data_IF_189793838167
#
_entry.id   IF_189793838167
#
_cell.length_a   1.000
_cell.length_b   1.000
_cell.length_c   1.000
_cell.angle_alpha   90.00
_cell.angle_beta   90.00
_cell.angle_gamma   90.00
#
_symmetry.space_group_name_H-M   'P 1'
#
loop_
_entity.id
_entity.type
_entity.pdbx_description
1 polymer ?
#
# COMPACT_ATOMS: atom_id res chain seq x y z
N UNK A 1 7.77 36.06 13.24
CA UNK A 1 6.57 35.30 12.61
C UNK A 1 5.81 35.04 13.87
N UNK A 2 4.15 34.89 13.59
CA UNK A 2 3.32 34.02 14.04
C UNK A 2 3.54 32.87 14.19
N UNK A 3 3.13 31.94 15.46
CA UNK A 3 3.50 30.64 14.69
C UNK A 3 1.97 30.03 13.95
N UNK A 4 1.81 29.04 13.26
CA UNK A 4 0.63 28.78 12.29
C UNK A 4 -0.36 28.25 13.21
N UNK A 5 -1.38 28.41 11.98
CA UNK A 5 -2.92 28.32 13.15
C UNK A 5 -2.83 26.73 13.23
N UNK A 6 -2.30 25.32 12.76
CA UNK A 6 -2.34 24.30 13.00
C UNK A 6 -1.01 24.09 14.20
N UNK A 7 -0.34 24.89 14.68
CA UNK A 7 0.46 24.92 15.69
C UNK A 7 -0.53 25.22 16.91
N UNK A 8 -0.63 26.45 16.64
CA UNK A 8 -1.47 27.20 17.92
C UNK A 8 -2.07 26.54 18.56
N UNK A 9 -3.66 26.01 17.38
CA UNK A 9 -4.58 25.50 17.79
C UNK A 9 -3.91 23.70 18.44
N UNK A 10 -3.20 23.42 18.43
CA UNK A 10 -2.78 21.95 18.98
C UNK A 10 -3.21 21.87 20.40
N UNK A 11 -4.35 20.80 20.49
CA UNK A 11 -4.84 20.13 21.82
C UNK A 11 -3.69 20.09 23.17
N UNK A 12 -4.05 20.84 23.91
CA UNK A 12 -3.55 20.73 25.38
C UNK A 12 -4.09 19.43 26.66
N UNK A 13 -5.51 18.95 26.34
CA UNK A 13 -6.19 17.59 27.38
C UNK A 13 -6.43 16.91 26.59
N UNK A 14 -6.97 15.66 26.98
CA UNK A 14 -7.42 14.60 26.14
C UNK A 14 -8.74 15.26 25.49
N UNK A 15 -9.55 15.86 26.71
CA UNK A 15 -10.76 16.21 26.14
C UNK A 15 -11.05 17.11 24.68
N UNK A 16 -9.83 17.83 24.37
CA UNK A 16 -9.43 18.92 23.59
C UNK A 16 -9.48 17.92 22.10
N UNK A 17 -9.20 16.78 22.46
CA UNK A 17 -8.72 16.31 20.94
C UNK A 17 -9.86 15.49 20.17
N UNK A 18 -9.66 15.90 19.10
CA UNK A 18 -11.46 16.13 18.33
C UNK A 18 -10.94 14.59 17.58
N UNK A 19 -12.53 13.90 17.10
CA UNK A 19 -11.95 12.41 17.24
C UNK A 19 -11.06 11.69 18.00
N UNK A 20 -11.05 10.61 17.89
CA UNK A 20 -10.75 9.19 18.15
C UNK A 20 -11.32 8.80 19.34
N UNK A 21 -12.54 8.50 19.85
CA UNK A 21 -13.11 8.13 20.82
C UNK A 21 -12.95 7.13 20.78
N UNK A 22 -12.70 6.19 20.21
CA UNK A 22 -12.51 4.94 20.29
C UNK A 22 -10.88 4.20 21.29
N UNK A 23 -10.14 5.10 21.64
CA UNK A 23 -9.04 5.28 22.27
C UNK A 23 -9.14 6.81 23.29
N UNK A 24 -9.68 7.20 23.32
CA UNK A 24 -9.72 8.56 24.55
C UNK A 24 -11.15 8.51 25.02
N UNK A 25 -12.15 7.77 24.44
CA UNK A 25 -13.44 7.66 25.15
C UNK A 25 -13.76 7.33 26.60
N UNK A 26 -14.44 7.33 27.06
CA UNK A 26 -15.22 7.19 28.39
C UNK A 26 -14.76 5.19 28.70
N UNK A 27 -13.71 4.86 29.52
CA UNK A 27 -13.50 3.48 30.22
C UNK A 27 -12.14 3.20 28.81
N UNK A 28 -12.12 3.65 27.60
CA UNK A 28 -10.85 3.40 26.72
C UNK A 28 -9.71 3.56 27.48
N UNK A 29 -8.50 2.85 26.69
CA UNK A 29 -7.23 2.52 26.83
C UNK A 29 -6.84 4.15 27.60
N UNK A 30 -6.54 4.45 26.23
CA UNK A 30 -5.55 5.81 26.22
C UNK A 30 -6.10 7.07 27.65
N UNK A 31 -7.70 7.04 27.62
CA UNK A 31 -8.33 7.20 29.07
C UNK A 31 -7.59 6.97 30.46
N UNK A 32 -7.69 5.53 30.64
CA UNK A 32 -7.74 4.84 32.40
C UNK A 32 -5.83 5.01 31.93
N UNK A 33 -5.28 5.19 31.24
CA UNK A 33 -3.80 5.79 31.28
C UNK A 33 -3.56 7.05 32.19
N UNK A 34 -4.33 8.01 31.40
CA UNK A 34 -4.10 9.34 32.04
C UNK A 34 -4.84 8.98 33.57
N UNK A 35 -6.04 8.16 33.74
CA UNK A 35 -6.65 8.40 35.25
C UNK A 35 -5.85 7.53 36.04
N UNK A 36 -5.29 6.37 35.97
CA UNK A 36 -3.87 5.53 36.29
C UNK A 36 -2.55 6.16 36.90
N UNK A 37 -2.50 7.38 36.42
CA UNK A 37 -1.01 8.01 35.86
C UNK A 37 -0.14 6.46 35.45
N UNK A 38 -0.27 5.73 34.35
CA UNK A 38 0.15 4.69 34.25
C UNK A 38 0.77 4.73 32.26
N UNK A 39 1.56 4.96 32.00
CA UNK A 39 2.28 4.26 30.85
C UNK A 39 2.84 3.08 29.90
N UNK A 40 2.76 2.85 29.16
CA UNK A 40 3.76 1.98 28.32
C UNK A 40 3.63 2.32 27.28
N UNK A 41 5.20 2.02 26.58
CA UNK A 41 5.15 1.98 24.88
C UNK A 41 4.56 1.69 24.12
N UNK A 42 4.22 2.73 23.07
CA UNK A 42 3.21 2.44 22.19
C UNK A 42 3.93 2.77 20.63
N UNK A 43 3.08 2.86 19.81
CA UNK A 43 2.92 3.14 18.53
C UNK A 43 1.58 3.67 17.63
N UNK A 44 1.80 5.18 17.80
CA UNK A 44 0.54 5.78 16.49
C UNK A 44 1.00 5.65 15.18
N UNK A 45 -0.17 4.99 14.77
CA UNK A 45 0.18 4.74 13.49
C UNK A 45 -1.73 5.28 12.25
N UNK A 46 -0.81 5.81 11.26
CA UNK A 46 -2.41 5.87 10.76
C UNK A 46 -2.06 7.69 9.66
N UNK A 47 -3.01 7.59 8.92
CA UNK A 47 -2.87 8.93 8.18
C UNK A 47 -2.39 9.85 8.14
N UNK A 48 -1.33 10.83 7.73
CA UNK A 48 -1.22 11.98 7.71
C UNK A 48 -1.85 13.43 8.49
N UNK A 49 -1.63 13.93 9.38
CA UNK A 49 -2.45 15.30 9.69
C UNK A 49 -3.57 14.73 10.95
N UNK A 50 -3.75 13.79 11.24
CA UNK A 50 -4.80 12.86 11.96
C UNK A 50 -4.39 12.93 13.48
N UNK A 51 -3.20 14.10 13.75
CA UNK A 51 -2.69 13.87 15.33
C UNK A 51 -2.25 13.47 15.67
N UNK A 52 -1.14 12.56 15.26
CA UNK A 52 -0.79 11.45 16.12
C UNK A 52 0.61 11.52 17.36
N UNK A 53 0.90 13.09 16.31
CA UNK A 53 1.92 13.34 17.83
C UNK A 53 1.46 14.48 18.77
N UNK A 54 0.85 15.31 17.99
CA UNK A 54 -0.62 15.53 19.17
C UNK A 54 -0.80 15.20 20.11
N UNK A 55 -1.55 13.67 20.22
CA UNK A 55 -1.85 12.74 21.36
C UNK A 55 -0.51 12.53 22.27
N UNK A 56 0.24 12.10 21.34
CA UNK A 56 1.39 11.82 22.29
C UNK A 56 1.78 12.63 23.20
N UNK A 57 1.68 13.83 22.75
CA UNK A 57 2.18 15.34 23.82
C UNK A 57 1.16 15.59 24.49
N UNK A 58 0.18 15.42 24.07
CA UNK A 58 -1.21 15.70 25.45
C UNK A 58 -1.37 14.88 26.34
N UNK A 59 -0.62 12.93 25.71
CA UNK A 59 -0.69 12.41 27.02
C UNK A 59 0.83 12.34 28.28
N UNK A 60 1.27 13.55 27.57
CA UNK A 60 2.68 13.32 28.38
C UNK A 60 2.37 14.52 29.40
N UNK A 61 1.85 15.83 29.17
CA UNK A 61 1.48 16.65 28.94
C UNK A 61 0.11 16.11 30.52
N UNK A 62 -0.82 15.46 30.27
CA UNK A 62 -1.84 15.24 31.15
C UNK A 62 -1.29 14.11 32.64
N UNK A 63 -0.44 13.84 32.11
CA UNK A 63 0.22 12.75 33.20
C UNK A 63 1.62 13.67 33.82
N UNK A 64 1.97 15.27 33.85
CA UNK A 64 2.53 15.53 34.05
C UNK A 64 4.46 14.99 33.92
N UNK A 65 4.46 14.24 33.11
CA UNK A 65 6.05 13.26 32.94
C UNK A 65 6.31 14.48 32.26
N UNK A 66 8.37 14.20 32.40
CA UNK A 66 8.78 14.94 31.59
C UNK A 66 8.79 14.21 30.02
N UNK A 67 8.75 14.72 28.72
CA UNK A 67 9.50 14.54 27.79
C UNK A 67 10.31 15.46 27.11
N UNK A 68 10.84 14.15 26.32
CA UNK A 68 11.48 14.97 24.74
C UNK A 68 11.15 14.03 23.72
N UNK A 69 11.00 15.03 22.47
CA UNK A 69 10.90 14.89 21.27
C UNK A 69 12.57 14.32 20.40
N UNK A 70 12.23 13.62 19.58
CA UNK A 70 13.31 12.82 18.89
C UNK A 70 12.85 12.83 17.48
N UNK A 71 13.49 14.26 16.35
CA UNK A 71 12.93 13.56 15.22
C UNK A 71 14.12 12.31 14.24
N UNK A 72 13.36 11.69 13.91
CA UNK A 72 13.77 9.95 13.93
C UNK A 72 14.93 10.53 11.82
N UNK A 73 14.10 11.16 11.33
CA UNK A 73 15.55 12.18 10.34
C UNK A 73 16.87 12.43 10.66
N UNK A 74 16.63 13.57 11.23
CA UNK A 74 17.38 14.58 11.58
C UNK A 74 18.03 14.36 12.93
N UNK A 75 17.95 13.52 13.87
CA UNK A 75 18.83 12.77 14.83
C UNK A 75 19.52 12.37 14.70
N UNK A 76 20.77 12.40 15.64
CA UNK A 76 21.73 11.80 15.50
C UNK A 76 22.10 10.94 16.82
N UNK A 77 22.92 9.77 16.76
CA UNK A 77 22.97 9.63 18.40
C UNK A 77 23.82 9.56 19.52
N UNK A 78 24.65 10.82 19.18
CA UNK A 78 24.60 11.66 20.41
C UNK A 78 23.24 12.59 21.00
N UNK A 79 22.34 12.46 20.31
CA UNK A 79 21.18 13.69 20.56
C UNK A 79 20.38 12.04 21.53
N UNK A 80 20.26 10.83 21.00
CA UNK A 80 19.33 9.59 21.69
C UNK A 80 20.70 9.29 22.83
N UNK A 81 21.66 9.73 23.07
CA UNK A 81 22.48 9.13 24.60
C UNK A 81 22.40 9.92 25.37
N UNK A 82 22.24 11.45 24.88
CA UNK A 82 22.27 12.77 25.65
C UNK A 82 20.13 12.33 26.74
N UNK A 83 19.36 12.27 25.91
CA UNK A 83 18.20 11.85 26.68
C UNK A 83 18.20 10.61 27.39
N UNK A 84 19.01 9.47 27.26
CA UNK A 84 19.15 8.28 27.59
C UNK A 84 20.01 8.69 28.85
N UNK A 85 20.71 10.00 28.80
CA UNK A 85 21.70 9.81 30.45
C UNK A 85 20.35 10.93 31.07
N UNK A 86 19.67 11.44 31.06
CA UNK A 86 18.65 12.55 31.35
C UNK A 86 17.68 11.98 31.95
N UNK A 87 17.17 10.65 31.21
CA UNK A 87 16.36 9.45 31.85
C UNK A 87 16.68 8.51 32.97
N UNK A 88 18.15 9.14 33.49
CA UNK A 88 18.34 8.07 34.38
C UNK A 88 17.98 8.74 35.71
N UNK A 89 18.04 10.65 35.46
CA UNK A 89 17.38 11.31 36.35
C UNK A 89 15.68 11.79 36.82
N UNK A 90 15.27 11.49 35.62
CA UNK A 90 13.63 11.02 35.79
C UNK A 90 13.26 9.78 35.40
N UNK A 91 12.27 9.21 36.65
CA UNK A 91 11.47 8.20 36.71
C UNK A 91 10.46 8.18 35.76
N UNK A 92 10.14 7.41 34.63
CA UNK A 92 9.08 7.89 33.41
C UNK A 92 9.15 8.82 32.48
N UNK A 93 10.55 8.84 31.96
CA UNK A 93 11.12 9.78 31.33
C UNK A 93 10.21 9.53 29.78
N UNK A 94 9.16 10.17 29.03
CA UNK A 94 8.64 10.00 27.69
C UNK A 94 9.95 10.17 26.42
N UNK A 95 9.80 9.71 25.71
CA UNK A 95 10.55 9.99 24.39
C UNK A 95 9.55 9.53 23.28
N UNK A 96 9.19 10.91 22.74
CA UNK A 96 8.25 10.66 21.52
C UNK A 96 9.03 11.16 20.20
N UNK A 97 9.13 9.92 19.36
CA UNK A 97 9.79 9.54 18.40
C UNK A 97 9.05 9.60 17.22
N UNK A 98 8.95 11.35 16.37
CA UNK A 98 7.94 10.96 14.88
C UNK A 98 9.01 10.76 13.96
N UNK A 99 8.07 10.33 12.91
CA UNK A 99 8.51 9.25 11.53
C UNK A 99 9.04 8.17 12.22
N UNK A 100 8.79 6.86 13.21
CA UNK A 100 9.47 6.20 13.98
C UNK A 100 10.21 5.00 12.92
N UNK A 101 9.23 5.07 11.60
CA UNK A 101 9.77 3.66 10.74
C UNK A 101 11.10 4.56 9.82
N UNK A 102 11.58 5.91 9.77
CA UNK A 102 12.53 6.34 9.37
C UNK A 102 13.62 6.06 10.13
N UNK A 103 13.48 5.60 11.48
CA UNK A 103 15.01 5.59 12.19
C UNK A 103 16.06 4.15 11.43
N UNK A 104 17.04 4.20 11.56
CA UNK A 104 17.79 3.29 10.95
C UNK A 104 18.23 2.02 11.62
N UNK A 105 18.47 0.99 11.58
CA UNK A 105 18.61 -0.02 12.51
C UNK A 105 19.42 -0.09 13.70
N UNK A 106 20.75 0.78 13.52
CA UNK A 106 21.35 1.22 14.43
C UNK A 106 21.39 1.78 15.51
N UNK A 107 19.83 3.14 15.39
CA UNK A 107 19.49 3.69 16.17
C UNK A 107 18.37 2.80 16.94
N UNK A 108 18.06 2.33 16.46
CA UNK A 108 16.84 1.23 16.88
C UNK A 108 17.21 0.46 18.02
N UNK A 109 18.61 -0.08 17.34
CA UNK A 109 18.84 -1.12 18.42
C UNK A 109 19.75 0.03 19.87
N UNK A 110 19.89 0.77 19.70
CA UNK A 110 19.98 1.99 20.88
C UNK A 110 18.82 2.21 22.00
N UNK A 111 17.58 2.22 21.72
CA UNK A 111 16.58 2.31 22.22
C UNK A 111 16.21 1.31 23.14
N UNK A 112 16.63 0.01 22.52
CA UNK A 112 15.81 -1.34 23.08
C UNK A 112 16.25 -1.49 24.54
N UNK A 113 17.60 -1.48 25.10
CA UNK A 113 17.59 -1.53 26.55
C UNK A 113 17.17 -0.66 27.25
N UNK A 114 16.87 0.55 27.14
CA UNK A 114 16.30 1.61 27.45
C UNK A 114 14.52 1.21 27.83
N UNK A 115 14.18 0.79 26.80
CA UNK A 115 12.66 0.26 26.32
C UNK A 115 12.53 -0.72 27.81
N UNK A 116 13.10 -1.69 27.43
CA UNK A 116 12.71 -3.11 27.96
C UNK A 116 13.01 -2.40 29.28
N UNK A 117 14.11 -2.18 30.52
CA UNK A 117 14.30 -1.72 31.80
C UNK A 117 13.02 -0.57 32.13
N UNK A 118 12.67 -0.02 31.12
CA UNK A 118 11.55 0.83 31.90
C UNK A 118 11.88 1.81 32.34
N UNK A 119 13.48 2.41 32.05
CA UNK A 119 13.85 3.73 31.96
C UNK A 119 13.40 4.93 31.14
N UNK A 120 12.65 4.58 29.69
CA UNK A 120 12.45 5.35 28.85
C UNK A 120 10.86 4.40 28.75
N UNK A 121 9.15 5.56 28.41
CA UNK A 121 8.48 5.19 27.93
C UNK A 121 8.67 5.88 26.55
N UNK A 122 8.42 4.74 25.04
CA UNK A 122 8.58 5.06 23.86
C UNK A 122 6.79 5.55 23.25
N UNK A 123 7.27 6.69 23.05
CA UNK A 123 5.97 7.05 21.84
C UNK A 123 5.99 6.98 20.45
N UNK A 124 6.15 6.24 19.31
CA UNK A 124 6.55 6.71 18.45
C UNK A 124 5.38 7.08 17.83
N UNK A 125 5.33 7.75 15.95
CA UNK A 125 4.54 8.01 15.34
C UNK A 125 4.53 7.97 14.38
N UNK A 126 4.09 7.02 13.24
CA UNK A 126 4.47 6.88 11.58
C UNK A 126 2.80 6.66 11.05
N UNK A 127 3.07 7.32 9.19
CA UNK A 127 2.24 7.29 8.26
C UNK A 127 2.26 5.93 7.94
N UNK A 128 3.31 5.02 7.52
CA UNK A 128 2.97 3.96 6.96
C UNK A 128 3.15 2.78 8.15
N UNK A 129 2.22 1.64 7.69
CA UNK A 129 2.19 0.38 8.60
C UNK A 129 2.97 -0.37 9.40
N UNK A 130 2.81 0.09 10.33
CA UNK A 130 4.55 -0.84 11.22
C UNK A 130 4.38 -2.11 11.29
N UNK A 131 3.75 -2.93 10.78
CA UNK A 131 3.91 -4.15 10.27
C UNK A 131 5.12 -4.75 9.89
N UNK A 132 5.19 -3.92 8.97
CA UNK A 132 6.10 -3.96 7.34
C UNK A 132 7.42 -2.82 7.80
N UNK A 133 7.46 -1.87 8.13
CA UNK A 133 7.91 -0.81 8.79
C UNK A 133 8.81 -1.04 9.93
N UNK A 134 8.15 -0.96 11.09
CA UNK A 134 9.30 -1.36 12.08
C UNK A 134 9.81 -2.82 12.27
N UNK A 135 11.08 -2.67 12.98
CA UNK A 135 11.52 -3.78 13.82
C UNK A 135 11.15 -4.92 14.47
N UNK A 136 10.99 -6.29 14.31
CA UNK A 136 10.04 -6.70 15.16
C UNK A 136 10.44 -6.76 16.59
N UNK A 137 11.67 -6.13 16.71
CA UNK A 137 12.46 -5.97 17.94
C UNK A 137 11.72 -4.99 19.08
N UNK A 138 11.48 -3.80 18.36
CA UNK A 138 10.81 -2.65 19.11
C UNK A 138 9.16 -3.16 18.70
N UNK A 139 8.49 -3.86 17.86
CA UNK A 139 7.09 -3.91 17.63
C UNK A 139 7.04 -4.93 19.13
N UNK A 140 7.94 -5.63 19.18
CA UNK A 140 7.27 -6.64 20.71
C UNK A 140 7.44 -6.45 21.78
N UNK A 141 8.20 -4.70 21.91
CA UNK A 141 8.17 -3.89 23.44
C UNK A 141 6.93 -2.97 23.44
N UNK A 142 6.00 -2.69 22.20
CA UNK A 142 5.20 -1.39 22.44
C UNK A 142 3.77 -1.69 21.70
N UNK A 143 2.82 -1.81 22.00
CA UNK A 143 1.45 -1.35 21.81
C UNK A 143 1.57 -0.76 20.46
N UNK A 144 0.91 -1.28 19.50
CA UNK A 144 0.34 -0.38 18.26
C UNK A 144 -0.98 -0.08 18.03
N UNK A 145 -1.56 1.25 17.98
CA UNK A 145 -2.71 2.15 18.23
C UNK A 145 -2.36 2.87 16.63
N UNK A 146 -4.18 2.31 15.97
CA UNK A 146 -4.70 2.76 14.94
C UNK A 146 -5.00 4.46 15.41
N UNK A 147 -4.72 5.46 14.43
CA UNK A 147 -5.37 6.72 14.92
C UNK A 147 -6.20 6.58 13.58
N UNK A 148 -7.38 6.86 13.52
CA UNK A 148 -8.24 6.92 12.42
C UNK A 148 -8.46 8.10 11.58
N UNK A 149 -9.02 8.30 10.23
CA UNK A 149 -9.49 9.35 9.78
C UNK A 149 -10.11 10.24 10.53
N UNK A 150 -10.08 11.93 10.36
CA UNK A 150 -11.14 12.74 10.91
C UNK A 150 -12.87 12.45 10.35
N UNK A 151 -13.98 12.17 10.76
CA UNK A 151 -14.70 12.08 9.88
C UNK A 151 -15.10 14.09 9.86
N UNK A 152 -16.26 13.66 8.79
CA UNK A 152 -16.28 15.62 8.11
C UNK A 152 -16.53 16.00 9.28
N UNK A 153 -18.02 15.83 10.25
CA UNK A 153 -18.35 16.59 11.37
C UNK A 153 -17.16 17.22 12.29
N UNK A 154 -16.10 15.72 12.48
CA UNK A 154 -14.75 16.79 13.08
C UNK A 154 -14.14 17.41 12.54
N UNK A 155 -13.86 17.20 11.02
CA UNK A 155 -13.34 18.66 11.07
C UNK A 155 -13.44 19.89 10.81
N UNK A 156 -15.31 19.69 11.13
CA UNK A 156 -16.16 21.02 11.04
C UNK A 156 -16.11 21.41 12.06
N UNK A 157 -15.79 20.60 13.24
CA UNK A 157 -15.64 21.08 15.02
C UNK A 157 -14.72 21.78 15.00
N UNK A 158 -13.46 21.22 14.61
CA UNK A 158 -11.64 21.02 14.21
C UNK A 158 -12.01 23.15 13.85
N UNK A 159 -12.60 23.13 12.59
CA UNK A 159 -12.25 24.13 12.19
C UNK A 159 -12.80 25.52 12.75
N UNK A 160 -14.48 24.86 13.32
CA UNK A 160 -15.04 26.22 14.48
C UNK A 160 -14.61 26.51 15.16
N UNK A 161 -14.05 25.48 15.80
CA UNK A 161 -12.93 25.85 17.40
C UNK A 161 -12.29 26.80 17.10
N UNK A 162 -11.04 26.93 16.05
CA UNK A 162 -10.09 27.67 15.51
C UNK A 162 -10.70 28.83 15.40
N UNK A 163 -11.74 28.83 14.50
CA UNK A 163 -12.42 30.12 14.76
C UNK A 163 -12.64 31.23 16.26
N UNK A 164 -12.92 30.51 16.91
CA UNK A 164 -13.94 31.35 17.96
C UNK A 164 -12.69 31.11 19.01
N UNK A 165 -11.87 30.46 18.71
CA UNK A 165 -10.70 30.06 20.12
C UNK A 165 -9.34 31.40 20.07
N UNK A 166 -9.24 31.83 21.24
CA UNK A 166 -8.50 32.75 21.15
C UNK A 166 -7.06 32.97 20.73
N UNK A 167 -6.70 31.57 20.99
CA UNK A 167 -5.19 31.10 20.29
C UNK A 167 -5.28 31.31 19.06
N UNK A 168 -6.70 30.90 18.09
CA UNK A 168 -7.00 30.52 17.03
C UNK A 168 -6.85 31.97 15.91
N UNK A 169 -7.70 32.56 15.26
CA UNK A 169 -8.54 33.32 14.89
C UNK A 169 -9.42 34.12 15.77
N UNK A 170 -9.78 34.05 17.28
CA UNK A 170 -10.06 34.92 17.93
C UNK A 170 -11.57 35.74 17.51
N UNK A 171 -12.25 35.29 16.74
CA UNK A 171 -13.65 35.94 15.82
C UNK A 171 -13.00 36.82 15.19
N UNK A 172 -11.98 37.00 14.39
CA UNK A 172 -11.61 37.79 13.71
C UNK A 172 -12.35 37.79 11.83
N UNK A 173 -12.77 37.15 11.76
CA UNK A 173 -13.38 36.53 10.30
C UNK A 173 -14.44 35.32 10.35
N UNK A 174 -16.08 35.49 9.54
CA UNK A 174 -16.55 34.78 9.79
C UNK A 174 -16.82 33.79 8.63
N UNK A 175 -17.06 32.62 8.89
CA UNK A 175 -17.75 31.37 7.57
C UNK A 175 -18.97 31.24 7.79
N UNK A 176 -18.64 30.71 6.25
CA UNK A 176 -20.10 30.49 5.40
C UNK A 176 -20.21 29.25 5.84
N UNK A 177 -21.57 28.12 6.18
CA UNK A 177 -21.61 26.82 6.18
C UNK A 177 -20.76 26.18 4.88
N UNK A 178 -21.62 26.81 3.54
CA UNK A 178 -20.66 25.88 2.54
C UNK A 178 -19.40 25.62 2.14
N UNK A 179 -18.82 27.15 2.81
CA UNK A 179 -17.12 27.54 2.88
C UNK A 179 -16.43 26.11 3.84
N UNK A 180 -17.50 26.11 4.97
CA UNK A 180 -17.10 24.84 6.05
C UNK A 180 -16.94 23.46 5.54
N UNK A 181 -18.19 23.28 4.91
CA UNK A 181 -18.47 22.10 4.33
C UNK A 181 -16.94 21.88 3.09
N UNK A 182 -16.77 22.71 2.38
CA UNK A 182 -16.24 22.41 1.15
C UNK A 182 -14.31 22.31 2.22
N UNK A 183 -14.02 23.02 2.95
CA UNK A 183 -12.73 22.79 3.44
C UNK A 183 -12.97 21.40 4.01
N UNK A 184 -13.85 20.96 4.94
CA UNK A 184 -13.68 19.82 5.17
C UNK A 184 -14.01 18.68 4.55
N UNK A 185 -14.68 18.64 3.36
CA UNK A 185 -14.82 17.82 2.69
C UNK A 185 -13.91 17.61 1.90
N UNK A 186 -12.80 18.60 1.40
CA UNK A 186 -11.17 18.44 0.68
C UNK A 186 -10.23 17.96 1.82
N UNK A 187 -10.26 18.16 3.03
CA UNK A 187 -9.53 17.73 3.67
C UNK A 187 -9.37 16.21 4.10
N UNK A 188 -10.27 15.47 3.38
CA UNK A 188 -10.08 13.98 3.75
C UNK A 188 -9.50 13.81 4.60
N UNK A 189 -10.20 14.44 6.32
CA UNK A 189 -9.72 13.65 7.22
C UNK A 189 -8.63 14.17 7.79
N UNK A 190 -7.96 15.00 7.14
CA UNK A 190 -6.72 15.38 7.73
C UNK A 190 -6.84 17.15 8.05
N UNK A 191 -7.09 17.07 9.60
CA UNK A 191 -6.97 18.26 10.66
C UNK A 191 -5.88 19.48 10.49
N UNK A 192 -4.85 18.89 9.87
CA UNK A 192 -3.57 19.78 10.17
C UNK A 192 -3.82 20.62 8.33
N UNK A 193 -4.24 19.76 7.61
CA UNK A 193 -4.71 20.59 6.10
C UNK A 193 -5.81 21.10 6.03
N UNK A 194 -6.92 21.11 6.82
CA UNK A 194 -8.15 21.96 6.76
C UNK A 194 -7.44 23.20 7.72
N UNK A 195 -6.96 23.63 8.86
CA UNK A 195 -6.59 24.61 9.47
C UNK A 195 -5.41 25.14 8.44
N UNK A 196 -4.99 24.68 7.86
CA UNK A 196 -3.71 25.57 6.85
C UNK A 196 -4.72 26.53 5.86
N UNK A 197 -5.40 25.72 5.29
CA UNK A 197 -6.52 26.33 4.15
C UNK A 197 -7.28 27.64 5.05
N UNK A 198 -7.76 26.76 6.07
CA UNK A 198 -8.72 28.14 6.48
C UNK A 198 -7.63 29.08 7.05
N UNK A 199 -6.59 28.98 7.58
CA UNK A 199 -5.31 30.55 8.11
C UNK A 199 -5.59 30.73 6.87
N UNK A 200 -5.45 30.36 5.63
CA UNK A 200 -5.05 30.97 4.11
C UNK A 200 -6.51 32.02 3.66
N UNK A 201 -7.64 31.23 3.73
CA UNK A 201 -8.93 31.74 3.54
C UNK A 201 -9.29 33.47 4.47
N UNK A 202 -8.64 33.24 5.81
CA UNK A 202 -8.89 34.11 6.71
C UNK A 202 -7.97 35.07 6.27
N UNK A 203 -6.64 34.97 5.74
CA UNK A 203 -5.72 35.88 5.36
C UNK A 203 -6.64 36.79 3.92
N UNK A 204 -6.87 35.87 3.74
CA UNK A 204 -7.07 36.32 2.21
C UNK A 204 -8.67 37.15 1.89
N UNK A 205 -9.22 36.82 2.96
CA UNK A 205 -10.56 37.69 3.44
C UNK A 205 -10.62 38.90 3.78
N UNK A 206 -11.75 39.58 3.63
CA UNK A 206 -12.41 41.13 4.01
C UNK A 206 -12.94 40.63 5.34
N UNK A 207 -12.39 39.98 6.37
CA UNK A 207 -13.50 39.20 7.16
C UNK A 207 -14.73 37.75 7.17
N UNK A 208 -15.25 37.55 5.60
CA UNK A 208 -15.74 36.72 5.79
C UNK A 208 -15.09 35.29 4.32
N UNK A 209 -14.76 34.41 4.79
CA UNK A 209 -14.37 33.33 4.51
C UNK A 209 -15.96 32.66 3.13
N UNK A 210 -15.86 32.89 2.25
CA UNK A 210 -17.24 32.22 1.11
C UNK A 210 -16.75 31.06 0.29
N UNK A 211 -17.51 30.33 0.03
CA UNK A 211 -17.09 29.23 -1.00
C UNK A 211 -16.72 29.83 -2.13
N UNK A 212 -16.82 30.59 -2.96
CA UNK A 212 -15.87 31.13 -3.92
C UNK A 212 -14.06 31.07 -3.31
N UNK A 213 -13.67 32.16 -2.57
CA UNK A 213 -12.93 31.99 -2.12
C UNK A 213 -11.65 30.51 -1.60
N UNK A 214 -12.40 30.17 -0.73
CA UNK A 214 -12.30 28.52 -0.76
C UNK A 214 -12.12 27.38 -1.72
N UNK A 215 -12.67 27.55 -2.59
CA UNK A 215 -12.63 27.26 -4.30
C UNK A 215 -11.22 27.13 -4.97
N UNK A 216 -10.54 29.04 -4.79
CA UNK A 216 -10.05 29.32 -5.36
C UNK A 216 -8.51 28.90 -4.51
N UNK A 217 -8.21 28.43 -3.30
CA UNK A 217 -7.23 28.17 -2.69
C UNK A 217 -7.26 26.50 -2.43
N UNK A 218 -8.28 25.94 -2.60
CA UNK A 218 -8.49 24.55 -2.50
C UNK A 218 -9.01 23.76 -3.80
N UNK A 219 -7.85 24.13 -4.63
CA UNK A 219 -8.93 23.61 -6.14
C UNK A 219 -8.73 21.93 -6.20
N UNK A 220 -7.94 21.62 -5.61
CA UNK A 220 -7.66 19.95 -5.20
C UNK A 220 -7.80 19.18 -4.13
N UNK A 221 -8.42 18.32 -3.40
CA UNK A 221 -8.93 18.03 -2.57
C UNK A 221 -7.44 17.11 -1.89
N UNK A 222 -7.06 17.04 -0.77
CA UNK A 222 -6.53 16.58 -0.25
C UNK A 222 -6.25 15.39 -0.39
N UNK A 223 -5.37 14.31 -1.14
CA UNK A 223 -5.66 12.89 -1.66
C UNK A 223 -4.32 12.98 -1.26
N UNK A 224 -4.73 11.85 0.04
CA UNK A 224 -3.33 11.23 0.84
C UNK A 224 -2.60 10.34 0.09
N UNK A 225 -2.24 10.91 -0.88
CA UNK A 225 -0.66 10.37 -1.61
C UNK A 225 0.24 10.46 -0.93
N UNK A 226 0.71 9.90 0.13
CA UNK A 226 2.28 9.51 0.27
C UNK A 226 2.44 8.41 -0.38
N UNK A 227 3.54 8.54 -0.82
CA UNK A 227 4.05 7.27 -2.09
C UNK A 227 4.18 5.85 -1.36
N UNK A 228 4.20 6.12 0.21
CA UNK A 228 4.78 4.79 1.00
C UNK A 228 3.57 4.79 1.72
N UNK A 229 2.20 5.34 1.84
CA UNK A 229 0.80 4.79 2.82
C UNK A 229 -0.31 3.94 2.19
N UNK A 230 -0.86 3.19 3.34
CA UNK A 230 -1.68 2.47 2.78
C UNK A 230 -2.55 2.85 2.27
N UNK A 231 -2.83 3.94 1.62
CA UNK A 231 -3.98 4.77 1.37
C UNK A 231 -3.87 4.62 -0.33
N UNK A 232 -2.43 4.55 -0.80
CA UNK A 232 -2.22 4.51 -1.94
C UNK A 232 -2.31 2.92 -2.92
N UNK A 233 -1.92 2.04 -1.95
CA UNK A 233 -2.16 0.44 -2.14
C UNK A 233 -3.63 0.28 -1.99
N UNK A 234 -4.85 1.37 -1.51
CA UNK A 234 -6.08 0.70 -1.78
C UNK A 234 -6.32 1.41 -3.39
N UNK A 235 -5.64 2.55 -3.24
CA UNK A 235 -6.48 3.00 -4.84
C UNK A 235 -5.52 1.93 -6.03
N UNK A 236 -4.83 1.19 -5.72
CA UNK A 236 -3.74 0.77 -7.04
C UNK A 236 -4.89 -0.82 -6.48
N UNK A 237 -5.33 -1.30 -5.71
CA UNK A 237 -5.73 -2.91 -5.51
C UNK A 237 -7.28 -2.22 -6.08
N UNK A 238 -8.16 -1.07 -5.47
CA UNK A 238 -9.43 -0.94 -6.08
C UNK A 238 -9.26 -1.05 -7.53
N UNK A 239 -8.02 -0.06 -8.16
CA UNK A 239 -7.95 0.02 -10.08
C UNK A 239 -7.72 -1.71 -10.42
N UNK A 240 -7.25 -2.10 -9.61
CA UNK A 240 -6.96 -3.54 -10.35
C UNK A 240 -8.18 -4.41 -9.89
N UNK A 241 -8.81 -4.34 -9.11
CA UNK A 241 -10.47 -5.02 -8.66
C UNK A 241 -11.62 -4.59 -9.75
N UNK A 242 -11.12 -3.29 -9.89
CA UNK A 242 -12.39 -2.84 -11.38
C UNK A 242 -11.91 -3.45 -12.31
N UNK A 243 -11.24 -3.45 -12.85
CA UNK A 243 -10.85 -4.33 -14.50
C UNK A 243 -11.00 -5.62 -14.23
N UNK A 244 -11.06 -6.45 -13.26
CA UNK A 244 -11.12 -7.41 -12.53
C UNK A 244 -12.47 -8.00 -12.71
N UNK A 245 -13.06 -6.73 -12.20
CA UNK A 245 -14.87 -6.92 -11.87
C UNK A 245 -15.13 -6.76 -13.10
N UNK A 246 -15.01 -5.92 -14.07
CA UNK A 246 -15.19 -5.38 -15.30
C UNK A 246 -16.06 -4.02 -15.36
N UNK A 247 -15.98 -3.06 -14.42
CA UNK A 247 -16.15 -2.17 -13.51
C UNK A 247 -15.62 -1.31 -14.81
N UNK A 248 -15.65 -0.30 -16.12
CA UNK A 248 -15.21 0.65 -16.32
C UNK A 248 -15.24 1.79 -15.52
N UNK A 249 -16.32 2.30 -15.18
CA UNK A 249 -16.41 3.82 -14.64
C UNK A 249 -15.48 3.61 -12.99
N UNK A 250 -15.84 2.71 -12.25
CA UNK A 250 -14.51 2.78 -11.01
C UNK A 250 -13.37 2.25 -11.90
N UNK A 251 -12.76 1.56 -12.57
CA UNK A 251 -11.50 1.87 -13.45
C UNK A 251 -10.95 2.91 -13.75
N UNK A 252 -11.56 3.87 -14.30
CA UNK A 252 -11.37 4.86 -15.13
C UNK A 252 -11.03 6.11 -13.57
N UNK A 253 -12.12 5.96 -12.26
CA UNK A 253 -12.22 6.81 -11.70
C UNK A 253 -10.44 6.82 -10.85
N UNK A 254 -10.38 5.05 -10.74
CA UNK A 254 -8.91 4.70 -9.88
C UNK A 254 -8.01 5.56 -10.83
N UNK A 255 -8.03 5.17 -12.15
CA UNK A 255 -6.69 5.58 -13.30
C UNK A 255 -6.65 7.11 -13.23
N UNK A 256 -7.70 8.01 -12.89
CA UNK A 256 -7.69 9.13 -12.83
C UNK A 256 -7.38 9.61 -11.53
N UNK A 257 -7.18 9.24 -10.54
CA UNK A 257 -6.77 9.31 -9.32
C UNK A 257 -5.07 9.36 -9.11
N UNK A 258 -4.58 7.86 -9.92
CA UNK A 258 -3.27 8.66 -10.18
C UNK A 258 -2.75 8.73 -11.26
N UNK A 259 -3.26 9.55 -12.03
CA UNK A 259 -2.70 10.09 -13.21
C UNK A 259 -2.93 11.67 -12.78
N UNK A 260 -3.86 12.50 -11.89
CA UNK A 260 -3.18 13.31 -10.78
C UNK A 260 -2.07 13.32 -9.98
N UNK A 261 -1.95 12.25 -9.63
CA UNK A 261 -0.94 11.77 -8.44
C UNK A 261 0.49 12.17 -9.28
N UNK A 262 0.55 12.04 -10.85
CA UNK A 262 1.69 11.83 -11.75
C UNK A 262 2.15 10.83 -11.53
N UNK A 263 1.92 9.48 -11.21
CA UNK A 263 2.23 8.31 -10.89
C UNK A 263 1.93 7.33 -12.15
N UNK A 264 2.91 7.85 -13.36
CA UNK A 264 2.91 6.85 -14.52
C UNK A 264 3.58 5.50 -13.86
N UNK A 265 4.71 5.61 -12.99
CA UNK A 265 5.23 3.91 -12.72
C UNK A 265 4.39 3.00 -12.42
N UNK A 266 3.54 3.03 -10.92
CA UNK A 266 2.57 2.45 -10.53
C UNK A 266 1.59 2.01 -11.08
N UNK A 267 1.10 3.07 -12.62
CA UNK A 267 -0.27 2.79 -13.69
C UNK A 267 0.68 1.48 -14.23
N UNK A 268 1.67 1.98 -14.79
CA UNK A 268 2.53 0.67 -15.74
C UNK A 268 2.27 -0.86 -15.06
N UNK A 269 3.20 -1.23 -13.50
CA UNK A 269 3.44 -2.14 -13.04
C UNK A 269 1.99 -2.35 -12.68
N UNK A 270 1.11 -2.03 -12.62
CA UNK A 270 -0.37 -2.50 -12.06
C UNK A 270 -0.85 -2.90 -13.28
N UNK A 271 -1.02 -2.22 -14.05
CA UNK A 271 -1.86 -2.40 -15.35
C UNK A 271 -1.12 -3.79 -16.10
N UNK A 272 0.20 -3.91 -16.09
CA UNK A 272 0.89 -4.90 -16.73
C UNK A 272 0.38 -5.68 -16.34
N UNK A 273 0.77 -6.65 -14.76
CA UNK A 273 0.14 -7.21 -14.30
C UNK A 273 -1.38 -7.61 -14.03
N UNK A 274 -1.98 -6.58 -14.11
CA UNK A 274 -3.54 -6.64 -14.03
C UNK A 274 -3.72 -7.48 -15.32
N UNK A 275 -2.81 -7.18 -16.71
CA UNK A 275 -3.06 -7.47 -17.42
C UNK A 275 -2.89 -8.71 -18.11
N UNK A 276 -1.70 -9.26 -17.72
CA UNK A 276 -1.36 -10.87 -17.78
C UNK A 276 -2.23 -12.07 -16.79
N UNK A 277 -2.28 -11.57 -15.11
CA UNK A 277 -3.29 -12.09 -14.16
C UNK A 277 -4.56 -12.49 -14.77
N UNK A 278 -5.26 -11.37 -15.04
CA UNK A 278 -6.87 -11.09 -14.83
C UNK A 278 -7.20 -11.62 -16.37
N UNK A 279 -6.68 -10.92 -17.19
CA UNK A 279 -6.99 -11.19 -18.73
C UNK A 279 -6.21 -12.20 -19.42
N UNK A 280 -5.09 -12.50 -19.45
CA UNK A 280 -4.23 -13.62 -19.32
C UNK A 280 -4.65 -13.96 -21.52
N UNK A 281 -4.93 -15.23 -21.20
CA UNK A 281 -5.24 -16.05 -22.70
C UNK A 281 -6.94 -15.58 -22.69
N UNK A 282 -7.52 -14.99 -22.03
CA UNK A 282 -8.80 -14.75 -22.17
C UNK A 282 -8.79 -13.85 -23.30
N UNK A 283 -7.85 -12.84 -23.62
CA UNK A 283 -7.61 -12.13 -24.72
C UNK A 283 -5.93 -11.41 -24.52
N UNK A 284 -4.91 -12.55 -25.69
CA UNK A 284 -3.81 -12.33 -25.23
C UNK A 284 -3.68 -10.92 -26.42
N UNK A 285 -3.74 -10.64 -27.62
CA UNK A 285 -4.02 -9.59 -28.35
C UNK A 285 -4.18 -8.51 -27.40
N UNK A 286 -5.41 -8.34 -26.42
CA UNK A 286 -5.35 -6.74 -25.34
C UNK A 286 -4.29 -7.10 -24.71
N UNK A 287 -3.60 -7.47 -23.56
CA UNK A 287 -2.65 -7.98 -23.22
C UNK A 287 -1.30 -6.97 -24.21
N UNK A 288 -1.13 -7.56 -25.39
CA UNK A 288 -0.10 -7.05 -26.26
C UNK A 288 -0.38 -5.43 -25.99
N UNK A 289 -1.63 -5.51 -26.50
CA UNK A 289 -1.91 -4.17 -26.87
C UNK A 289 -2.04 -3.04 -25.64
N UNK A 290 -1.97 -3.79 -24.53
CA UNK A 290 -2.01 -2.93 -23.11
C UNK A 290 -0.23 -2.62 -23.14
N UNK A 291 0.55 -3.74 -22.88
CA UNK A 291 1.98 -3.17 -22.91
C UNK A 291 2.50 -2.17 -23.95
N UNK A 292 2.10 -2.38 -25.36
CA UNK A 292 1.80 -1.09 -26.25
C UNK A 292 1.89 -0.08 -26.08
N UNK A 293 1.21 0.08 -25.43
CA UNK A 293 -0.30 1.33 -25.10
C UNK A 293 0.51 2.25 -23.57
N UNK A 294 1.08 1.22 -22.43
CA UNK A 294 2.01 1.74 -21.89
C UNK A 294 3.60 2.31 -21.67
N UNK A 295 4.03 1.46 -23.40
CA UNK A 295 5.30 2.41 -23.46
C UNK A 295 4.70 3.91 -24.30
N UNK A 296 3.59 3.71 -24.92
CA UNK A 296 3.04 4.85 -26.16
C UNK A 296 2.90 5.99 -25.18
N UNK A 297 2.45 5.89 -23.47
CA UNK A 297 1.97 7.10 -22.34
C UNK A 297 2.87 7.00 -21.73
N UNK A 298 3.75 6.39 -21.85
CA UNK A 298 5.34 7.10 -21.20
C UNK A 298 6.51 8.12 -21.89
N UNK A 299 5.85 7.94 -23.71
CA UNK A 299 6.71 8.47 -24.14
C UNK A 299 6.19 9.87 -24.20
N UNK A 300 5.02 9.63 -24.13
CA UNK A 300 3.81 10.81 -24.67
C UNK A 300 3.77 11.44 -23.31
N UNK A 301 3.75 11.54 -22.46
CA UNK A 301 4.12 11.73 -20.99
C UNK A 301 2.72 12.38 -20.39
N UNK A 302 2.50 12.94 -19.61
CA UNK A 302 0.93 13.68 -18.96
C UNK A 302 0.98 14.89 -19.25
N UNK A 303 -0.06 15.81 -19.85
CA UNK A 303 -1.62 14.92 -19.66
C UNK A 303 -2.00 14.25 -20.80
N UNK A 304 -1.60 14.19 -21.80
CA UNK A 304 -2.04 13.31 -22.87
C UNK A 304 -1.66 11.87 -22.97
N UNK A 305 -1.13 11.18 -22.42
CA UNK A 305 -0.94 9.57 -22.11
C UNK A 305 -2.24 9.46 -21.33
N UNK A 306 -3.24 10.17 -20.32
CA UNK A 306 -4.12 9.86 -19.86
C UNK A 306 -4.95 9.08 -20.92
N UNK A 307 -5.29 9.46 -22.40
CA UNK A 307 -5.83 8.96 -23.43
C UNK A 307 -5.78 8.21 -23.53
N UNK A 308 -4.44 7.51 -23.57
CA UNK A 308 -3.60 6.24 -24.09
C UNK A 308 -4.22 5.39 -23.16
N UNK A 309 -3.88 5.49 -21.76
CA UNK A 309 -4.20 4.83 -20.63
C UNK A 309 -5.81 4.32 -20.90
N UNK A 310 -6.35 5.34 -20.56
CA UNK A 310 -7.73 5.50 -20.57
C UNK A 310 -8.19 4.18 -22.14
N UNK A 311 -7.87 4.00 -22.60
CA UNK A 311 -8.42 3.30 -24.49
C UNK A 311 -7.45 1.84 -23.69
N UNK A 312 -6.19 1.68 -23.26
CA UNK A 312 -6.03 0.63 -22.60
C UNK A 312 -6.65 -0.12 -21.65
N UNK A 313 -6.99 0.38 -20.49
CA UNK A 313 -7.95 0.44 -19.61
C UNK A 313 -9.24 0.00 -19.33
N UNK A 314 -9.95 0.53 -20.99
CA UNK A 314 -11.26 -0.06 -21.28
C UNK A 314 -11.67 -1.17 -22.06
N UNK A 315 -9.99 -1.38 -22.78
CA UNK A 315 -10.42 -2.67 -23.37
C UNK A 315 -10.47 -3.84 -22.83
N UNK A 316 -9.39 -4.05 -21.73
CA UNK A 316 -8.96 -4.99 -20.37
C UNK A 316 -9.89 -5.18 -19.75
N UNK A 317 -11.03 -3.91 -19.31
CA UNK A 317 -11.98 -4.14 -18.22
C UNK A 317 -13.04 -5.08 -18.99
N UNK A 318 -13.37 -4.97 -20.42
CA UNK A 318 -14.73 -5.46 -21.50
C UNK A 318 -13.77 -7.13 -21.82
N UNK A 319 -12.84 -7.38 -21.69
CA UNK A 319 -12.07 -8.27 -22.49
C UNK A 319 -12.49 -9.18 -20.96
N UNK A 320 -12.57 -10.27 -21.85
CA UNK A 320 -12.87 -12.10 -21.33
C UNK A 320 -12.03 -12.23 -20.47
N UNK A 321 -12.49 -12.43 -19.27
CA UNK A 321 -11.16 -12.72 -18.29
C UNK A 321 -10.63 -13.87 -17.67
N UNK A 322 -9.31 -14.52 -17.35
CA UNK A 322 -8.84 -15.22 -17.55
C UNK A 322 -7.76 -15.96 -16.35
N UNK A 323 -7.51 -16.14 -15.31
CA UNK A 323 -6.94 -16.69 -14.49
C UNK A 323 -6.34 -18.05 -14.47
N UNK A 324 -5.98 -18.72 -16.09
CA UNK A 324 -5.88 -19.98 -16.23
C UNK A 324 -3.97 -19.95 -16.08
N UNK A 325 -4.00 -19.37 -16.47
CA UNK A 325 -2.04 -18.86 -16.67
C UNK A 325 -1.69 -18.50 -15.39
N UNK A 326 -2.04 -18.21 -14.46
CA UNK A 326 -1.87 -17.88 -12.99
C UNK A 326 -1.71 -19.13 -12.24
N UNK A 327 -3.14 -19.60 -12.48
CA UNK A 327 -3.77 -20.61 -11.36
C UNK A 327 -2.58 -21.73 -12.10
N UNK A 328 -2.22 -22.06 -13.24
CA UNK A 328 -0.98 -23.24 -13.52
C UNK A 328 0.39 -22.62 -12.96
N UNK A 329 0.89 -21.56 -12.93
CA UNK A 329 2.24 -21.56 -12.49
C UNK A 329 2.23 -21.52 -11.33
N UNK A 330 1.46 -21.40 -10.16
CA UNK A 330 1.26 -21.67 -8.75
C UNK A 330 0.82 -23.18 -8.40
N UNK A 331 0.25 -23.55 -9.55
CA UNK A 331 -0.12 -24.86 -9.57
C UNK A 331 1.21 -25.71 -9.45
N UNK A 332 2.21 -25.38 -10.60
CA UNK A 332 3.36 -26.17 -10.25
C UNK A 332 4.34 -25.51 -9.61
N UNK A 333 4.59 -24.56 -8.81
CA UNK A 333 5.25 -23.62 -7.60
C UNK A 333 4.65 -24.28 -6.62
N UNK A 334 4.10 -24.37 -5.95
CA UNK A 334 3.16 -25.27 -4.84
C UNK A 334 3.80 -26.69 -4.96
N UNK A 335 3.67 -27.43 -6.09
CA UNK A 335 4.58 -28.72 -6.19
C UNK A 335 5.68 -28.65 -5.43
N UNK A 336 6.57 -28.25 -6.58
CA UNK A 336 8.17 -27.87 -6.26
C UNK A 336 8.68 -27.06 -5.04
N UNK A 337 7.66 -26.96 -3.54
CA UNK A 337 7.74 -26.57 -3.16
C UNK A 337 7.49 -28.22 -1.36
N UNK A 338 6.89 -28.89 -2.09
CA UNK A 338 7.01 -29.92 -1.08
C UNK A 338 7.46 -31.57 -2.01
N UNK A 339 8.20 -31.36 -3.17
CA UNK A 339 8.42 -32.43 -3.88
C UNK A 339 9.53 -31.72 -5.41
N UNK A 340 11.04 -32.49 -5.02
CA UNK A 340 11.66 -31.74 -6.42
C UNK A 340 12.44 -33.34 -6.62
N UNK A 341 11.99 -33.59 -8.19
CA UNK A 341 12.67 -34.58 -8.70
C UNK A 341 13.95 -34.27 -10.25
N UNK A 342 14.61 -34.97 -10.11
CA UNK A 342 15.36 -34.78 -11.43
C UNK A 342 14.46 -34.86 -12.64
N UNK A 343 15.04 -33.28 -13.73
CA UNK A 343 14.90 -33.71 -15.11
C UNK A 343 15.21 -35.11 -15.75
N UNK A 344 14.05 -35.48 -16.53
CA UNK A 344 14.94 -36.73 -17.30
C UNK A 344 16.08 -36.88 -18.15
N UNK A 345 16.70 -37.69 -18.24
CA UNK A 345 18.19 -37.62 -18.76
C UNK A 345 18.60 -37.28 -19.88
N UNK A 346 17.37 -37.80 -20.49
CA UNK A 346 17.08 -37.40 -21.94
C UNK A 346 16.47 -35.80 -22.82
N UNK A 347 16.52 -34.94 -21.60
CA UNK A 347 16.30 -33.84 -21.66
C UNK A 347 17.24 -32.67 -21.26
N UNK A 348 18.25 -33.26 -20.65
CA UNK A 348 19.28 -32.78 -20.39
C UNK A 348 20.13 -32.01 -21.22
N UNK A 349 20.73 -31.01 -21.32
CA UNK A 349 21.38 -30.04 -22.34
C UNK A 349 22.42 -30.93 -22.91
N UNK A 350 23.31 -31.86 -21.72
CA UNK A 350 24.50 -32.75 -21.88
C UNK A 350 24.23 -33.96 -21.16
N UNK A 351 23.79 -35.06 -22.40
CA UNK A 351 23.49 -36.07 -21.70
C UNK A 351 25.14 -36.79 -22.19
N UNK A 352 24.71 -37.37 -20.86
CA UNK A 352 26.23 -38.29 -20.48
C UNK A 352 26.31 -40.18 -20.30
N UNK A 353 26.69 -40.73 -20.91
CA UNK A 353 26.88 -42.40 -20.83
C UNK A 353 25.11 -42.66 -21.90
N UNK A 354 24.66 -41.84 -22.77
CA UNK A 354 23.47 -42.28 -23.44
C UNK A 354 23.76 -42.61 -24.99
N UNK A 355 23.06 -43.64 -25.93
CA UNK A 355 23.00 -43.89 -26.77
C UNK A 355 22.74 -42.74 -27.83
N UNK A 356 22.83 -42.72 -29.19
CA UNK A 356 21.94 -41.23 -30.19
C UNK A 356 20.80 -42.02 -29.43
N UNK A 357 20.21 -43.14 -30.10
CA UNK A 357 18.59 -43.56 -30.22
C UNK A 357 18.11 -43.43 -29.16
N UNK A 358 18.58 -43.42 -28.20
CA UNK A 358 17.77 -42.53 -26.75
C UNK A 358 18.25 -41.03 -26.41
N UNK A 359 18.56 -40.32 -27.04
CA UNK A 359 18.46 -38.86 -26.74
C UNK A 359 17.61 -38.23 -27.51
N UNK A 360 17.24 -36.63 -26.93
CA UNK A 360 16.02 -35.60 -27.56
C UNK A 360 16.56 -35.81 -28.74
N UNK A 361 15.56 -36.16 -29.99
CA UNK A 361 15.40 -35.70 -31.62
C UNK A 361 14.85 -34.45 -31.92
N UNK A 362 16.26 -33.68 -31.95
CA UNK A 362 15.52 -32.25 -32.72
C UNK A 362 15.13 -32.06 -34.04
N UNK A 363 15.27 -33.17 -34.67
CA UNK A 363 14.89 -33.05 -36.44
C UNK A 363 13.19 -33.50 -36.37
N UNK A 364 13.21 -34.78 -35.23
CA UNK A 364 11.96 -35.70 -35.27
C UNK A 364 10.42 -35.09 -34.59
N UNK A 365 10.50 -33.75 -35.18
CA UNK A 365 9.48 -32.63 -34.82
C UNK A 365 7.73 -34.20 -34.98
N UNK A 366 7.57 -35.00 -35.49
CA UNK A 366 6.58 -35.87 -35.69
C UNK A 366 6.50 -36.52 -34.20
N UNK A 367 7.46 -36.48 -33.60
CA UNK A 367 7.70 -37.52 -32.08
C UNK A 367 7.43 -36.78 -31.06
N UNK A 368 7.48 -35.16 -31.00
CA UNK A 368 7.66 -34.05 -29.44
C UNK A 368 6.16 -35.09 -29.03
N UNK A 369 4.82 -34.80 -29.59
CA UNK A 369 3.76 -34.64 -28.63
C UNK A 369 3.56 -36.69 -28.14
N UNK A 370 4.96 -37.16 -28.28
CA UNK A 370 4.91 -38.46 -27.45
C UNK A 370 5.83 -38.74 -26.36
N UNK A 371 6.73 -37.43 -26.75
CA UNK A 371 7.71 -37.39 -25.58
C UNK A 371 7.17 -37.62 -24.06
N UNK A 372 7.37 -38.23 -23.05
CA UNK A 372 7.07 -37.75 -21.94
C UNK A 372 8.26 -36.57 -21.58
N UNK A 373 7.73 -35.71 -20.93
CA UNK A 373 8.40 -34.30 -20.61
C UNK A 373 8.47 -34.20 -18.68
N UNK A 374 7.46 -34.71 -18.44
CA UNK A 374 7.94 -34.86 -16.89
C UNK A 374 8.27 -35.85 -16.64
N UNK A 375 9.01 -35.76 -14.77
CA UNK A 375 9.44 -36.95 -14.45
C UNK A 375 8.49 -37.96 -14.01
N UNK A 376 8.75 -39.01 -13.99
CA UNK A 376 8.33 -40.29 -14.27
C UNK A 376 6.97 -40.20 -12.79
N UNK A 377 7.35 -39.81 -11.56
CA UNK A 377 6.32 -39.70 -10.44
C UNK A 377 5.39 -38.04 -11.18
N UNK A 378 5.71 -37.58 -11.51
CA UNK A 378 4.52 -36.34 -11.91
C UNK A 378 3.67 -36.66 -13.24
N UNK A 379 4.30 -37.81 -14.18
CA UNK A 379 3.66 -38.00 -15.74
C UNK A 379 2.31 -37.97 -15.45
N UNK A 380 1.54 -38.12 -14.86
CA UNK A 380 0.06 -37.71 -14.78
C UNK A 380 -0.61 -36.81 -14.60
N UNK A 381 0.05 -36.07 -13.83
CA UNK A 381 0.30 -34.23 -13.38
C UNK A 381 -0.32 -33.25 -14.23
N UNK A 382 -1.38 -32.13 -14.36
CA UNK A 382 -1.78 -31.35 -15.12
C UNK A 382 -1.86 -29.89 -14.24
N UNK A 383 -1.02 -28.80 -14.62
CA UNK A 383 -1.27 -27.51 -14.05
C UNK A 383 -2.04 -26.46 -14.46
N UNK A 384 -2.39 -26.92 -15.91
CA UNK A 384 -3.11 -25.89 -16.75
C UNK A 384 -4.42 -26.82 -16.96
N UNK A 385 -5.01 -25.46 -16.30
CA UNK A 385 -6.46 -25.85 -16.96
C UNK A 385 -7.36 -24.34 -17.11
N UNK A 386 -7.83 -24.99 -18.28
CA UNK A 386 -8.67 -23.56 -19.09
C UNK A 386 -9.93 -23.52 -18.45
N UNK A 387 -9.77 -22.26 -18.45
CA UNK A 387 -11.31 -21.55 -18.17
C UNK A 387 -12.71 -21.38 -19.24
N UNK A 388 -11.96 -21.47 -19.62
CA UNK A 388 -13.05 -21.51 -21.27
C UNK A 388 -13.63 -20.50 -21.73
N UNK A 389 -13.48 -18.84 -21.23
CA UNK A 389 -13.83 -17.62 -21.33
C UNK A 389 -14.22 -17.12 -22.37
N UNK A 390 -12.51 -17.24 -23.15
CA UNK A 390 -13.00 -16.96 -25.01
C UNK A 390 -12.91 -17.51 -25.56
N UNK A 391 -13.35 -17.36 -27.03
CA UNK A 391 -13.03 -18.10 -28.29
C UNK A 391 -11.02 -18.51 -28.14
N UNK A 392 -10.55 -18.01 -28.03
CA UNK A 392 -8.88 -18.38 -28.14
C UNK A 392 -9.26 -19.13 -26.96
N UNK A 393 -8.97 -19.34 -25.95
CA UNK A 393 -8.75 -20.33 -24.29
C UNK A 393 -9.50 -21.13 -25.08
N UNK A 394 -10.62 -21.20 -25.77
CA UNK A 394 -11.46 -22.69 -26.07
C UNK A 394 -10.84 -23.54 -26.97
N UNK A 395 -10.17 -22.91 -28.19
CA UNK A 395 -9.22 -23.31 -29.19
C UNK A 395 -8.31 -23.84 -28.62
N UNK A 396 -7.34 -23.22 -27.24
CA UNK A 396 -6.45 -23.65 -26.79
C UNK A 396 -6.57 -25.54 -26.26
N UNK A 397 -7.69 -25.08 -25.47
CA UNK A 397 -8.86 -26.29 -24.58
C UNK A 397 -8.74 -27.24 -25.45
N UNK A 398 -9.38 -27.41 -26.67
CA UNK A 398 -9.36 -28.28 -27.98
C UNK A 398 -8.13 -28.63 -28.11
N UNK A 399 -7.01 -27.95 -28.17
CA UNK A 399 -5.57 -28.40 -28.91
C UNK A 399 -5.14 -29.27 -27.52
N UNK A 400 -4.92 -28.71 -26.22
CA UNK A 400 -4.99 -29.37 -25.00
C UNK A 400 -5.36 -31.09 -24.99
N UNK A 401 -6.93 -31.19 -24.98
CA UNK A 401 -7.61 -32.20 -25.22
C UNK A 401 -6.92 -33.11 -26.54
N UNK A 402 -6.89 -33.06 -27.48
CA UNK A 402 -6.44 -33.50 -28.45
C UNK A 402 -4.83 -34.04 -28.41
N UNK A 403 -3.74 -33.49 -27.40
CA UNK A 403 -2.66 -33.94 -27.24
C UNK A 403 -3.03 -34.42 -26.23
N UNK A 404 -3.75 -34.73 -25.29
CA UNK A 404 -3.62 -35.14 -23.73
C UNK A 404 -4.28 -36.88 -24.47
N UNK A 405 -4.85 -37.09 -25.45
CA UNK A 405 -5.11 -38.00 -25.96
C UNK A 405 -3.97 -39.34 -26.51
N UNK A 406 -2.99 -38.27 -26.75
CA UNK A 406 -1.90 -39.02 -27.20
C UNK A 406 -0.95 -39.88 -26.02
N UNK A 407 -0.44 -40.52 -25.85
CA UNK A 407 0.05 -41.04 -24.74
C UNK A 407 1.92 -41.40 -25.21
N UNK A 408 2.22 -40.84 -23.82
CA UNK A 408 3.33 -40.27 -23.93
C UNK A 408 4.49 -41.39 -23.36
N UNK A 409 5.97 -41.32 -23.82
CA UNK A 409 6.53 -42.85 -23.61
C UNK A 409 8.10 -41.74 -23.06
N UNK A 410 8.68 -42.44 -22.21
CA UNK A 410 10.73 -42.01 -21.84
C UNK A 410 11.34 -42.84 -22.73
N UNK A 411 10.42 -44.01 -23.65
CA UNK A 411 11.49 -44.92 -23.76
C UNK A 411 11.41 -44.35 -25.72
N UNK A 412 12.54 -43.10 -25.73
CA UNK A 412 12.94 -42.71 -26.91
C UNK A 412 13.48 -43.94 -28.32
N UNK A 413 13.99 -44.92 -27.63
CA UNK A 413 14.29 -45.84 -28.61
C UNK A 413 13.19 -46.53 -29.17
N UNK A 414 12.17 -47.19 -28.73
CA UNK A 414 11.36 -47.69 -28.98
C UNK A 414 10.40 -46.63 -29.76
N UNK A 415 10.24 -45.37 -29.70
CA UNK A 415 9.52 -44.23 -29.93
C UNK A 415 9.86 -44.16 -31.78
N UNK A 416 11.24 -43.81 -31.77
CA UNK A 416 11.97 -43.70 -32.83
C UNK A 416 11.69 -44.70 -33.59
N UNK A 417 11.77 -46.25 -33.28
CA UNK A 417 11.45 -47.58 -34.06
C UNK A 417 10.29 -47.69 -34.32
N UNK A 418 9.35 -46.76 -34.35
CA UNK A 418 7.78 -47.07 -34.43
C UNK A 418 7.48 -46.11 -35.39
N UNK A 419 8.17 -44.99 -35.91
CA UNK A 419 7.80 -44.09 -36.79
C UNK A 419 8.92 -43.75 -38.39
N UNK A 420 9.45 -45.14 -38.13
CA UNK A 420 10.31 -45.36 -39.08
C UNK A 420 9.83 -46.30 -40.47
N UNK A 421 8.91 -46.57 -40.37
CA UNK A 421 7.88 -47.63 -41.44
C UNK A 421 6.97 -46.61 -41.86
#
# INVERSE_FOLDING_TARGET
>A
MKQPLAFRMRPQHLDDIIGQQHLIGEGKVLRRCVLEKRLFSMIFYGPPGTGKTTLAMVLANELELPFRMFNAVTGNKKDLETIFQEAKFYEGLIVIIDEVHRLNKDKQDLLLPHVENGNITLIGATTSNPLHTINPAIRSRCHLFEIKQAQQEDIEQALMKAIHHQDGLNDSVQIEEEALHIIARHSNGDIRYSLNILEICALASDGVITQELVSQYSQFPNMSMDSDGDGYYDVLSGFQKSIRGSDVDAALYYLGIMIEANDMDSIERRLLVTAYEDIGLGNPAAVARCATAIDAAKRVGFPEARIILAVAVIDLTLSPKSKSAEHAIDAAMSTLRHTSYSVPDYLRFTPVNMDDDEKYDYERSDLWNRIQYLPDRLKNKHFYEPELTSSYEKILAQNLEKLRKVPRTSNLKALKKQNSR
#
